data_IF_103605168113
#
_entry.id   IF_103605168113
#
_cell.length_a   1.000
_cell.length_b   1.000
_cell.length_c   1.000
_cell.angle_alpha   90.00
_cell.angle_beta   90.00
_cell.angle_gamma   90.00
#
_symmetry.space_group_name_H-M   'P 1'
#
loop_
_entity.id
_entity.type
_entity.pdbx_description
1 polymer ?
#
# COMPACT_ATOMS: atom_id res chain seq x y z
N UNK A 1 0.41 -6.00 -3.65
CA UNK A 1 1.72 -5.24 -4.46
C UNK A 1 1.91 -3.89 -5.49
N UNK A 2 2.38 -2.93 -4.97
CA UNK A 2 3.06 -1.94 -5.77
C UNK A 2 4.03 -1.60 -6.74
N UNK A 3 3.45 -1.46 -7.58
CA UNK A 3 4.66 -1.40 -8.59
C UNK A 3 4.85 0.56 -9.40
N UNK A 4 6.10 0.89 -9.10
CA UNK A 4 6.25 2.48 -9.91
C UNK A 4 6.84 2.30 -10.99
N UNK A 5 5.87 2.75 -12.00
CA UNK A 5 6.54 2.71 -13.55
C UNK A 5 6.47 3.68 -13.89
N UNK A 6 7.97 4.35 -14.55
CA UNK A 6 7.49 5.41 -15.60
C UNK A 6 7.55 5.48 -16.99
N UNK A 7 6.58 6.36 -17.22
CA UNK A 7 6.24 6.05 -18.67
C UNK A 7 6.72 7.34 -19.41
N UNK A 8 7.60 7.05 -20.98
CA UNK A 8 7.66 8.52 -21.45
C UNK A 8 7.17 9.28 -22.01
N UNK A 9 5.85 8.76 -22.00
CA UNK A 9 4.53 9.82 -22.24
C UNK A 9 3.57 10.22 -20.94
N UNK A 10 2.78 11.37 -20.49
CA UNK A 10 2.13 11.44 -19.60
C UNK A 10 0.77 10.39 -20.07
N UNK A 11 0.57 9.58 -19.24
CA UNK A 11 -0.77 8.68 -19.88
C UNK A 11 -2.18 8.94 -18.68
N UNK A 12 -3.42 8.94 -18.70
CA UNK A 12 -4.31 9.01 -18.12
C UNK A 12 -4.61 7.84 -17.20
N UNK A 13 -4.61 8.24 -15.79
CA UNK A 13 -4.59 6.98 -14.92
C UNK A 13 -6.18 6.23 -14.85
N UNK A 14 -6.78 6.94 -15.15
CA UNK A 14 -8.05 6.15 -15.74
C UNK A 14 -8.55 5.00 -16.56
N UNK A 15 -8.02 5.46 -18.03
CA UNK A 15 -7.80 4.32 -19.12
C UNK A 15 -6.71 3.41 -18.69
N UNK A 16 -5.51 3.60 -18.02
CA UNK A 16 -4.29 2.82 -17.51
C UNK A 16 -5.14 1.72 -16.34
N UNK A 17 -6.13 2.42 -15.53
CA UNK A 17 -7.03 1.05 -14.79
C UNK A 17 -8.22 0.26 -14.69
N UNK A 18 -8.85 0.90 -16.02
CA UNK A 18 -9.60 0.02 -16.76
C UNK A 18 -8.79 -1.32 -17.83
N UNK A 19 -7.62 -0.96 -18.19
CA UNK A 19 -6.65 -2.04 -18.84
C UNK A 19 -6.58 -2.82 -17.87
N UNK A 20 -5.56 -2.31 -16.86
CA UNK A 20 -5.42 -3.25 -15.98
C UNK A 20 -6.61 -4.02 -15.32
N UNK A 21 -7.46 -3.53 -14.91
CA UNK A 21 -8.70 -4.18 -14.58
C UNK A 21 -9.20 -5.72 -14.93
N UNK A 22 -8.87 -5.40 -16.44
CA UNK A 22 -9.64 -6.88 -17.13
C UNK A 22 -8.04 -7.90 -17.21
N UNK A 23 -6.91 -7.75 -17.09
CA UNK A 23 -5.83 -8.17 -16.75
C UNK A 23 -5.68 -9.09 -15.56
N UNK A 24 -6.53 -8.36 -14.27
CA UNK A 24 -6.22 -8.63 -12.79
C UNK A 24 -7.66 -9.34 -12.67
N UNK A 25 -8.41 -10.14 -13.69
CA UNK A 25 -9.38 -11.13 -13.28
C UNK A 25 -10.22 -10.01 -12.92
N UNK A 26 -10.89 -8.44 -12.83
CA UNK A 26 -12.01 -7.88 -12.85
C UNK A 26 -11.32 -6.88 -11.13
N UNK A 27 -9.94 -7.11 -10.85
CA UNK A 27 -9.62 -6.14 -9.68
C UNK A 27 -9.48 -5.09 -9.96
N UNK A 28 -9.47 -4.44 -9.65
CA UNK A 28 -9.29 -2.73 -10.19
C UNK A 28 -7.80 -2.13 -9.16
N UNK A 29 -6.87 -1.97 -9.69
CA UNK A 29 -5.96 -1.47 -9.03
C UNK A 29 -5.75 0.25 -8.71
N UNK A 30 -5.37 0.12 -7.63
CA UNK A 30 -5.07 1.49 -6.74
C UNK A 30 -3.73 2.29 -7.75
N UNK A 31 -4.63 3.55 -8.60
CA UNK A 31 -3.49 4.04 -9.70
C UNK A 31 -2.84 5.30 -8.89
N UNK A 32 -1.73 5.92 -8.43
CA UNK A 32 -1.20 7.23 -8.52
C UNK A 32 0.07 7.79 -9.24
N UNK A 33 -0.10 9.22 -9.10
CA UNK A 33 1.13 10.05 -9.94
C UNK A 33 2.11 10.22 -9.02
N UNK A 34 3.05 9.72 -9.09
CA UNK A 34 4.39 10.15 -7.94
C UNK A 34 4.97 10.97 -9.14
N UNK A 35 5.74 11.92 -8.24
CA UNK A 35 6.84 13.25 -8.88
C UNK A 35 6.24 13.87 -10.44
N UNK A 36 5.56 13.17 -10.84
CA UNK A 36 5.23 13.90 -12.64
C UNK A 36 3.97 12.89 -13.18
N UNK A 37 3.13 13.44 -14.40
CA UNK A 37 2.45 12.84 -14.70
C UNK A 37 2.56 11.49 -15.70
N UNK A 38 3.66 11.44 -15.80
CA UNK A 38 4.38 10.20 -16.36
C UNK A 38 4.96 9.12 -15.37
N UNK A 39 4.52 9.23 -14.18
CA UNK A 39 5.20 8.21 -13.23
C UNK A 39 3.99 7.61 -12.60
N UNK A 40 3.48 6.58 -12.63
CA UNK A 40 2.64 6.43 -11.92
C UNK A 40 3.12 4.83 -10.91
N UNK A 41 2.24 5.05 -9.91
CA UNK A 41 2.78 4.19 -9.14
C UNK A 41 1.09 2.97 -8.55
N UNK A 42 1.43 2.00 -9.54
CA UNK A 42 0.04 1.24 -9.47
C UNK A 42 0.25 -0.08 -8.70
N UNK A 43 -0.89 -0.14 -7.37
CA UNK A 43 -0.93 -0.99 -6.62
C UNK A 43 -2.17 -1.86 -6.52
N UNK A 44 -1.70 -3.16 -6.53
CA UNK A 44 -2.63 -4.38 -6.97
C UNK A 44 -2.81 -5.29 -5.86
N UNK A 45 -3.83 -6.09 -5.59
CA UNK A 45 -4.09 -7.15 -4.25
C UNK A 45 -4.19 -8.62 -5.48
N UNK A 46 -4.08 -8.25 -6.45
CA UNK A 46 -4.04 -9.41 -7.33
C UNK A 46 -3.13 -10.38 -6.97
N UNK A 47 -3.43 -12.22 -6.82
CA UNK A 47 -2.97 -12.70 -6.32
C UNK A 47 -2.01 -12.07 -4.67
N UNK A 48 -2.38 -11.59 -4.15
CA UNK A 48 -1.91 -11.19 -2.92
C UNK A 48 -1.40 -12.25 -1.90
N UNK A 49 -2.47 -12.92 -1.92
CA UNK A 49 -2.66 -14.41 -0.61
C UNK A 49 -1.80 -15.20 -1.43
N UNK A 50 -1.35 -15.45 -2.24
CA UNK A 50 -0.59 -16.12 -3.26
C UNK A 50 1.02 -16.33 -3.03
N UNK A 51 1.44 -17.16 -2.72
CA UNK A 51 3.12 -16.49 -2.17
C UNK A 51 4.22 -17.51 -2.84
N UNK A 52 5.49 -17.22 -3.87
CA UNK A 52 6.06 -18.06 -4.50
C UNK A 52 6.51 -17.04 -5.62
N UNK A 53 7.58 -16.92 -5.75
CA UNK A 53 8.52 -16.42 -7.14
C UNK A 53 7.81 -16.59 -8.78
N UNK A 54 7.04 -17.97 -8.36
CA UNK A 54 6.22 -17.78 -9.59
C UNK A 54 5.25 -16.99 -9.98
N UNK A 55 4.64 -16.48 -8.86
CA UNK A 55 3.02 -15.94 -9.02
C UNK A 55 3.75 -14.08 -9.13
N UNK A 56 5.16 -13.55 -8.93
CA UNK A 56 5.51 -12.93 -8.81
C UNK A 56 5.98 -11.98 -10.09
N UNK A 57 6.12 -13.10 -10.73
CA UNK A 57 6.49 -13.24 -12.33
C UNK A 57 5.20 -13.40 -13.42
N UNK A 58 4.35 -13.58 -12.57
CA UNK A 58 2.25 -13.91 -13.50
C UNK A 58 2.29 -12.75 -13.25
N UNK A 59 2.20 -11.64 -11.76
CA UNK A 59 1.92 -10.56 -11.45
C UNK A 59 2.38 -9.38 -12.71
N UNK A 60 3.94 -9.45 -12.51
CA UNK A 60 4.09 -8.56 -13.48
C UNK A 60 4.15 -9.01 -14.97
N UNK A 61 3.88 -9.94 -15.37
CA UNK A 61 3.68 -10.41 -16.57
C UNK A 61 2.62 -9.43 -17.69
N UNK A 62 1.45 -9.71 -16.56
CA UNK A 62 0.00 -9.75 -16.00
C UNK A 62 -0.04 -8.30 -16.38
N UNK A 63 0.66 -6.90 -15.54
CA UNK A 63 1.02 -5.59 -15.64
C UNK A 63 1.52 -5.41 -17.04
N UNK A 64 2.70 -5.88 -17.65
CA UNK A 64 3.17 -5.77 -19.05
C UNK A 64 1.98 -5.70 -19.84
N UNK A 65 1.02 -7.06 -19.93
CA UNK A 65 0.58 -7.37 -21.09
C UNK A 65 -0.56 -6.25 -20.41
N UNK A 66 -1.07 -5.63 -20.14
CA UNK A 66 -1.87 -4.34 -19.76
C UNK A 66 -1.63 -3.21 -19.86
N UNK A 67 -0.45 -3.23 -19.55
CA UNK A 67 0.57 -1.69 -20.28
C UNK A 67 0.72 -1.62 -21.64
N UNK A 68 0.96 -2.74 -22.38
CA UNK A 68 1.56 -3.06 -23.98
C UNK A 68 0.73 -2.18 -24.57
N UNK A 69 -0.31 -1.31 -24.40
CA UNK A 69 -0.98 -0.15 -25.23
C UNK A 69 -0.20 1.05 -24.76
N UNK A 70 0.38 1.41 -23.70
CA UNK A 70 0.76 2.48 -23.48
C UNK A 70 2.42 2.77 -22.96
N UNK A 71 2.81 1.66 -23.81
CA UNK A 71 4.11 0.92 -24.13
C UNK A 71 4.38 1.48 -25.58
N UNK A 72 5.68 1.11 -26.01
CA UNK A 72 6.01 0.76 -27.45
C UNK A 72 6.05 -0.49 -27.68
N UNK A 73 5.28 -1.05 -29.19
CA UNK A 73 4.95 -2.45 -29.79
C UNK A 73 6.07 -3.15 -29.52
N UNK A 74 7.69 -2.64 -29.97
CA UNK A 74 8.69 -3.31 -29.72
C UNK A 74 9.20 -3.44 -28.40
N UNK A 75 8.82 -3.06 -27.34
CA UNK A 75 9.47 -2.88 -25.91
C UNK A 75 9.67 -4.67 -25.50
N UNK A 76 10.21 -5.10 -25.02
CA UNK A 76 10.89 -6.79 -24.24
C UNK A 76 10.29 -6.40 -22.76
N UNK A 77 10.08 -7.40 -22.02
CA UNK A 77 9.35 -7.53 -20.83
C UNK A 77 11.00 -7.24 -20.12
N UNK A 78 11.70 -7.96 -20.68
CA UNK A 78 13.68 -7.20 -19.99
C UNK A 78 13.83 -5.40 -19.66
N UNK A 79 13.42 -4.90 -21.04
CA UNK A 79 13.32 -3.78 -21.36
C UNK A 79 12.54 -2.68 -19.95
N UNK A 80 11.18 -3.37 -20.21
CA UNK A 80 10.27 -2.91 -19.10
C UNK A 80 10.82 -3.09 -17.71
N UNK A 81 11.61 -3.88 -17.03
CA UNK A 81 12.20 -4.45 -15.93
C UNK A 81 12.90 -3.44 -15.75
N UNK A 82 13.65 -3.16 -16.44
CA UNK A 82 15.10 -2.41 -16.32
C UNK A 82 15.03 -1.09 -16.50
N UNK A 83 14.33 -0.40 -17.32
CA UNK A 83 14.28 1.28 -17.98
C UNK A 83 12.58 1.66 -17.53
N UNK A 84 11.65 1.10 -17.74
CA UNK A 84 10.48 1.52 -17.03
C UNK A 84 10.21 1.33 -15.34
N UNK A 85 10.24 -0.12 -14.78
CA UNK A 85 9.81 -0.25 -13.41
C UNK A 85 11.19 0.41 -12.57
N UNK A 86 10.35 1.25 -11.71
CA UNK A 86 11.18 2.61 -11.37
C UNK A 86 11.48 1.97 -9.59
N UNK A 87 10.30 1.12 -9.30
CA UNK A 87 10.36 0.60 -7.88
C UNK A 87 9.30 -0.71 -7.94
N UNK A 88 9.43 -1.89 -7.02
CA UNK A 88 8.58 -2.75 -6.92
C UNK A 88 8.50 -2.93 -5.45
N UNK A 89 7.40 -2.58 -4.91
CA UNK A 89 7.45 -3.07 -3.33
C UNK A 89 6.45 -4.57 -2.95
N UNK A 90 6.38 -5.28 -2.34
CA UNK A 90 5.27 -6.37 -2.17
C UNK A 90 5.34 -6.54 -0.31
N UNK A 91 4.03 -6.31 0.11
CA UNK A 91 4.25 -6.42 1.50
C UNK A 91 3.36 -7.91 1.50
N UNK A 92 4.10 -8.79 2.12
CA UNK A 92 3.12 -9.97 2.42
C UNK A 92 2.30 -9.87 3.48
N UNK A 93 1.11 -10.65 3.23
CA UNK A 93 0.03 -10.33 3.97
C UNK A 93 0.37 -10.58 5.12
N UNK A 94 0.88 -11.99 5.50
CA UNK A 94 1.29 -12.17 6.92
C UNK A 94 1.68 -11.48 7.38
N UNK A 95 3.05 -10.45 7.17
CA UNK A 95 3.67 -9.73 7.41
C UNK A 95 3.00 -7.93 8.02
N UNK A 96 2.23 -7.76 7.19
CA UNK A 96 1.54 -7.14 7.72
C UNK A 96 -0.09 -6.64 8.83
N UNK A 97 -0.34 -8.63 8.83
CA UNK A 97 -1.21 -8.86 9.59
C UNK A 97 -0.68 -9.37 11.58
N UNK A 98 0.31 -9.48 11.13
CA UNK A 98 1.18 -9.09 12.66
C UNK A 98 2.02 -8.21 12.67
N UNK A 99 1.76 -6.96 11.90
CA UNK A 99 2.66 -5.89 12.33
C UNK A 99 1.02 -4.84 12.86
N UNK A 100 0.08 -5.31 11.81
CA UNK A 100 -1.08 -4.50 12.87
C UNK A 100 -1.97 -4.98 14.27
N UNK A 101 -1.75 -6.25 14.20
CA UNK A 101 -1.84 -6.97 15.67
C UNK A 101 -0.65 -6.57 16.73
N UNK A 102 0.17 -6.48 15.96
CA UNK A 102 1.02 -5.93 16.90
C UNK A 102 1.07 -4.55 17.43
N UNK A 103 0.84 -3.69 16.66
CA UNK A 103 0.82 -2.26 16.43
C UNK A 103 -0.74 -1.96 17.04
N UNK A 104 -1.75 -2.77 17.49
CA UNK A 104 -3.06 -2.70 18.16
C UNK A 104 -2.54 -3.14 19.28
N UNK A 105 -1.57 -4.33 20.03
CA UNK A 105 -1.22 -4.73 21.05
C UNK A 105 0.04 -3.50 21.83
N UNK A 106 0.55 -2.82 21.38
CA UNK A 106 1.75 -1.94 21.75
C UNK A 106 0.54 -0.97 22.04
N UNK A 107 -0.41 -0.28 21.23
CA UNK A 107 -1.40 0.66 21.32
C UNK A 107 -2.08 0.69 23.04
N UNK A 108 -2.97 -0.76 22.88
CA UNK A 108 -3.52 -1.36 24.13
C UNK A 108 -2.59 -0.80 25.12
N UNK A 109 -1.33 -1.55 24.92
CA UNK A 109 -0.36 -1.50 26.15
C UNK A 109 0.00 -0.11 26.69
N UNK A 110 0.63 0.90 25.68
CA UNK A 110 1.22 1.97 25.68
C UNK A 110 0.11 2.57 26.51
N UNK A 111 -1.27 2.97 26.04
CA UNK A 111 -2.77 3.58 26.71
C UNK A 111 -2.55 3.34 28.16
N UNK A 112 -2.53 1.82 28.49
CA UNK A 112 -2.70 1.32 30.02
C UNK A 112 -1.23 1.93 30.78
N UNK A 113 -0.53 2.06 30.29
CA UNK A 113 1.08 2.30 31.36
C UNK A 113 1.01 3.88 30.67
N UNK A 114 0.07 4.77 30.16
CA UNK A 114 0.25 6.26 30.14
C UNK A 114 -0.62 6.50 31.27
N UNK A 115 -2.09 5.56 31.46
CA UNK A 115 -2.94 5.49 32.32
C UNK A 115 -2.92 5.58 33.93
N UNK A 116 -1.47 4.37 34.06
CA UNK A 116 -0.58 3.95 35.57
C UNK A 116 -0.24 5.45 35.72
N UNK A 117 0.76 5.64 34.66
CA UNK A 117 1.59 6.73 34.70
C UNK A 117 0.88 7.90 35.49
N UNK A 118 0.11 8.75 34.90
CA UNK A 118 -1.05 9.96 35.37
C UNK A 118 -1.65 9.32 36.51
N UNK A 119 -2.11 8.26 36.98
CA UNK A 119 -2.50 7.57 38.32
C UNK A 119 -1.81 7.51 39.49
N UNK A 120 -0.40 7.19 39.45
CA UNK A 120 0.65 7.47 40.20
C UNK A 120 1.19 8.97 40.50
N UNK A 121 1.22 9.67 39.30
CA UNK A 121 2.10 11.18 40.08
C UNK A 121 0.71 12.21 40.06
N UNK A 122 -0.46 11.83 39.90
CA UNK A 122 -1.72 12.74 40.52
C UNK A 122 -2.35 11.71 41.36
N UNK A 123 -1.90 12.55 42.96
CA UNK A 123 -2.82 11.15 43.93
C UNK A 123 -4.47 11.45 44.04
N UNK A 124 -5.22 12.25 43.26
CA UNK A 124 -5.88 12.21 43.05
C UNK A 124 -6.71 11.97 41.44
N UNK A 125 -6.94 10.82 41.28
CA UNK A 125 -7.81 9.95 40.31
C UNK A 125 -9.15 10.63 39.59
N UNK A 126 -9.44 11.54 40.07
CA UNK A 126 -10.71 12.73 39.50
C UNK A 126 -10.01 13.57 38.38
N UNK A 127 -8.42 14.07 38.25
CA UNK A 127 -7.75 14.80 37.10
C UNK A 127 -7.51 13.61 36.07
N UNK A 128 -7.25 12.20 36.34
CA UNK A 128 -6.73 10.94 35.21
C UNK A 128 -8.15 11.19 34.48
N UNK A 129 -9.20 11.25 35.09
CA UNK A 129 -10.73 10.80 34.38
C UNK A 129 -10.90 11.68 33.78
N UNK A 130 -10.73 13.09 34.15
CA UNK A 130 -11.17 14.34 32.94
C UNK A 130 -10.04 14.15 31.99
N UNK A 131 -8.66 13.79 32.12
CA UNK A 131 -7.94 13.80 30.88
C UNK A 131 -7.85 12.72 30.31
N UNK A 132 -8.29 11.64 29.88
CA UNK A 132 -9.05 10.60 29.53
C UNK A 132 -10.38 11.06 28.55
N UNK A 133 -11.65 11.54 28.95
CA UNK A 133 -12.66 12.11 28.51
C UNK A 133 -12.32 13.08 27.55
N UNK A 134 -11.24 13.90 27.67
CA UNK A 134 -10.94 15.27 26.75
C UNK A 134 -10.04 14.61 25.73
N UNK A 135 -8.93 13.68 25.70
CA UNK A 135 -8.52 12.97 24.69
C UNK A 135 -9.46 12.16 23.62
N UNK A 136 -10.42 11.47 24.39
CA UNK A 136 -11.14 10.51 23.71
C UNK A 136 -11.96 11.72 22.55
N UNK A 137 -12.59 12.87 23.33
CA UNK A 137 -13.28 13.91 22.40
C UNK A 137 -12.35 14.51 21.57
N UNK A 138 -11.20 14.61 21.71
CA UNK A 138 -10.29 15.19 21.22
C UNK A 138 -9.77 14.93 19.42
N UNK A 139 -9.70 13.07 19.53
CA UNK A 139 -9.76 12.61 18.91
C UNK A 139 -10.57 11.65 18.01
N UNK A 140 -11.79 12.07 17.98
CA UNK A 140 -13.26 11.94 17.20
C UNK A 140 -13.33 13.09 16.71
#
# INVERSE_FOLDING_TARGET
RSYTIKFDKPVQQEVVTDELKKVFNGEAPVIKKVGGANQLNITTAYKIEETGKNIDSLVERALFTGLKNHLPENLTYTEFDSKYKQSSQTVLPTISDDLKSGAAKATIFAIIVICLYIFIRFRDWRYSLGTIFSLLHDVF
#
